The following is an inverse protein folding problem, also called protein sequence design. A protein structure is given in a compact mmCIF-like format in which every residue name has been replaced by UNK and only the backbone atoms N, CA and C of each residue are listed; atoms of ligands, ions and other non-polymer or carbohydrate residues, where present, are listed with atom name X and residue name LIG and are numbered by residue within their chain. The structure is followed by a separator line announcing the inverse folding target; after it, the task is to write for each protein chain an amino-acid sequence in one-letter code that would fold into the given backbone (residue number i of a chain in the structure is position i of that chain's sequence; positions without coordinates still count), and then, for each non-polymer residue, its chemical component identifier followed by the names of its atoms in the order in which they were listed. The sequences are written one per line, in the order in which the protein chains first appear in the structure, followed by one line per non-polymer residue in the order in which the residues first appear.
data_IF_952262409826
#
_entry.id   IF_952262409826
#
_cell.length_a   1.000
_cell.length_b   1.000
_cell.length_c   1.000
_cell.angle_alpha   90.00
_cell.angle_beta   90.00
_cell.angle_gamma   90.00
#
_symmetry.space_group_name_H-M   'P 1'
#
loop_
_entity.id
_entity.type
_entity.pdbx_description
1 polymer ?
#
# COMPACT_ATOMS: atom_id res chain seq x y z
N UNK A 1 13.38 14.72 -18.34
CA UNK A 1 14.81 14.44 -17.38
C UNK A 1 15.29 13.23 -17.48
N UNK A 2 15.76 12.76 -18.85
CA UNK A 2 16.11 10.80 -18.89
C UNK A 2 17.29 11.05 -17.81
N UNK A 3 17.46 10.87 -16.33
CA UNK A 3 18.38 10.55 -15.65
C UNK A 3 19.34 9.13 -16.41
N UNK A 4 20.74 10.20 -16.84
CA UNK A 4 21.76 9.52 -17.37
C UNK A 4 22.16 8.31 -16.07
N UNK A 5 22.87 7.45 -16.66
CA UNK A 5 23.15 6.49 -16.38
C UNK A 5 24.13 6.27 -15.01
N UNK A 6 24.55 7.54 -14.84
CA UNK A 6 25.39 7.38 -13.41
C UNK A 6 24.90 7.19 -12.06
N UNK A 7 23.47 6.87 -12.12
CA UNK A 7 23.07 6.73 -10.66
C UNK A 7 22.85 4.60 -10.31
N UNK A 8 24.00 4.31 -10.80
CA UNK A 8 24.14 3.02 -11.33
C UNK A 8 24.84 1.91 -10.27
N UNK A 9 25.78 3.26 -9.29
CA UNK A 9 27.02 2.60 -8.58
C UNK A 9 26.79 2.97 -6.82
N UNK A 10 25.96 2.97 -6.29
CA UNK A 10 25.41 2.75 -4.62
C UNK A 10 25.03 1.31 -4.41
N UNK A 11 25.51 0.78 -3.92
CA UNK A 11 25.54 -0.49 -2.95
C UNK A 11 24.32 -0.46 -2.31
N UNK A 12 22.95 -1.28 -2.21
CA UNK A 12 21.93 -1.45 -1.35
C UNK A 12 22.40 -1.06 0.39
N UNK A 13 21.66 0.60 0.67
CA UNK A 13 22.14 0.22 1.84
C UNK A 13 21.94 -0.66 3.01
N UNK A 14 22.44 -0.79 4.12
CA UNK A 14 21.84 -2.04 4.58
C UNK A 14 20.94 -1.77 5.58
N UNK A 15 20.25 -0.66 5.81
CA UNK A 15 18.91 -0.08 6.42
C UNK A 15 18.29 -0.19 5.72
N UNK A 16 17.90 -0.15 4.17
CA UNK A 16 16.81 -0.10 2.98
C UNK A 16 16.91 -2.00 3.26
N UNK A 17 17.39 -2.45 3.21
CA UNK A 17 17.61 -4.07 3.15
C UNK A 17 16.55 -4.40 4.35
N UNK A 18 17.04 -3.98 5.80
CA UNK A 18 16.53 -4.67 6.96
C UNK A 18 14.71 -3.70 7.07
N UNK A 19 14.47 -2.25 6.40
CA UNK A 19 13.30 -2.05 6.35
C UNK A 19 12.49 -3.00 4.84
N UNK A 20 13.30 -3.08 4.23
CA UNK A 20 12.50 -4.12 3.47
C UNK A 20 12.36 -4.98 3.65
N UNK A 21 12.93 -6.28 4.59
CA UNK A 21 12.57 -7.53 5.21
C UNK A 21 11.68 -7.94 5.98
N UNK A 22 11.92 -6.20 7.26
CA UNK A 22 10.94 -6.26 8.57
C UNK A 22 9.28 -5.79 8.43
N UNK A 23 9.46 -4.95 7.16
CA UNK A 23 8.15 -4.10 6.68
C UNK A 23 7.06 -4.57 5.23
N UNK A 24 8.13 -4.90 4.60
CA UNK A 24 7.66 -4.98 3.48
C UNK A 24 7.56 -6.55 2.51
N UNK A 25 8.83 -7.44 3.00
CA UNK A 25 8.52 -8.49 2.42
C UNK A 25 7.77 -9.47 3.40
N UNK A 26 7.19 -10.69 2.27
CA UNK A 26 6.15 -11.49 3.29
C UNK A 26 6.61 -13.17 2.53
N UNK A 27 6.47 -13.90 3.55
CA UNK A 27 6.69 -14.91 2.92
C UNK A 27 8.53 -15.64 3.16
N UNK A 28 8.61 -15.73 1.69
CA UNK A 28 10.02 -15.95 1.62
C UNK A 28 10.71 -14.77 0.88
N UNK A 29 9.87 -13.62 0.60
CA UNK A 29 10.43 -12.80 -0.25
C UNK A 29 11.81 -11.91 0.51
N UNK A 30 12.69 -11.95 -0.40
CA UNK A 30 14.21 -11.20 -0.02
C UNK A 30 14.63 -10.20 -1.09
N UNK A 31 14.09 -9.77 -1.95
CA UNK A 31 14.05 -8.45 -2.60
C UNK A 31 13.13 -7.73 -3.11
N UNK A 32 13.91 -6.53 -3.34
CA UNK A 32 12.84 -5.64 -3.75
C UNK A 32 12.26 -5.87 -4.95
N UNK A 33 12.84 -6.94 -6.01
CA UNK A 33 11.70 -7.35 -6.95
C UNK A 33 10.98 -8.30 -7.24
N UNK A 34 11.09 -9.09 -5.90
CA UNK A 34 10.16 -10.11 -5.26
C UNK A 34 8.85 -9.57 -5.13
N UNK A 35 9.10 -8.17 -4.31
CA UNK A 35 8.29 -7.39 -3.56
C UNK A 35 7.22 -7.13 -4.88
N UNK A 36 8.24 -6.23 -5.87
CA UNK A 36 7.26 -5.87 -7.02
C UNK A 36 6.45 -6.39 -7.96
N UNK A 37 6.79 -7.63 -8.25
CA UNK A 37 6.23 -8.79 -8.51
C UNK A 37 4.89 -9.19 -8.32
N UNK A 38 5.08 -9.22 -6.83
CA UNK A 38 4.25 -9.79 -5.44
C UNK A 38 3.38 -8.44 -5.75
N UNK A 39 3.21 -7.33 -5.59
CA UNK A 39 2.58 -5.73 -5.60
C UNK A 39 1.70 -5.83 -7.13
N UNK A 40 2.68 -6.20 -8.19
CA UNK A 40 2.36 -5.81 -9.37
C UNK A 40 1.06 -7.08 -10.15
N UNK A 41 1.53 -7.98 -9.45
CA UNK A 41 0.30 -9.26 -9.68
C UNK A 41 -0.93 -8.91 -8.53
N UNK A 42 -1.05 -8.06 -7.56
CA UNK A 42 -1.74 -7.83 -6.61
C UNK A 42 -2.84 -7.00 -7.29
N UNK A 43 -2.32 -6.25 -7.81
CA UNK A 43 -2.70 -4.91 -8.40
C UNK A 43 -3.83 -5.20 -9.47
N UNK A 44 -3.24 -6.11 -10.54
CA UNK A 44 -4.12 -7.08 -11.63
C UNK A 44 -5.23 -7.75 -11.11
N UNK A 45 -5.11 -8.23 -9.76
CA UNK A 45 -6.30 -9.20 -9.72
C UNK A 45 -7.78 -8.30 -10.07
N UNK A 46 -7.90 -6.75 -9.75
CA UNK A 46 -9.09 -6.00 -10.24
C UNK A 46 -9.69 -6.14 -11.70
N UNK A 47 -8.92 -6.55 -12.40
CA UNK A 47 -8.92 -6.16 -13.93
C UNK A 47 -9.95 -7.52 -14.86
N UNK A 48 -10.61 -7.00 -15.57
CA UNK A 48 -10.79 -9.02 -16.36
C UNK A 48 -9.95 -9.66 -16.40
N UNK A 49 -9.50 -11.41 -16.43
CA UNK A 49 -9.30 -12.12 -16.19
C UNK A 49 -7.84 -12.09 -17.60
N UNK A 50 -8.39 -11.68 -18.84
CA UNK A 50 -7.71 -11.70 -20.38
C UNK A 50 -7.20 -10.32 -19.87
N UNK A 51 -6.75 -9.32 -18.96
CA UNK A 51 -6.10 -8.43 -19.02
C UNK A 51 -5.05 -8.24 -18.41
N UNK A 52 -5.12 -9.17 -17.38
CA UNK A 52 -4.43 -9.38 -15.72
C UNK A 52 -2.93 -9.46 -16.30
N UNK A 53 -2.52 -9.89 -17.44
CA UNK A 53 -1.14 -10.30 -17.37
C UNK A 53 -0.14 -9.30 -18.07
N UNK A 54 -1.01 -8.24 -19.07
CA UNK A 54 -1.08 -7.05 -19.55
C UNK A 54 -0.76 -5.80 -18.75
N UNK A 55 -1.98 -5.89 -17.35
CA UNK A 55 -1.86 -4.98 -17.12
C UNK A 55 -0.56 -5.50 -14.99
N UNK A 56 -0.47 -6.47 -14.97
CA UNK A 56 0.40 -7.15 -14.00
C UNK A 56 2.18 -6.38 -14.88
N UNK A 57 2.33 -6.72 -15.92
CA UNK A 57 3.38 -6.41 -16.34
C UNK A 57 4.04 -5.10 -16.50
N UNK A 58 2.72 -4.03 -17.24
CA UNK A 58 2.86 -2.75 -16.31
C UNK A 58 2.56 -2.18 -15.58
N UNK A 59 2.29 -2.64 -14.35
CA UNK A 59 2.41 -2.17 -13.13
C UNK A 59 3.69 -2.46 -12.63
N UNK A 60 4.50 -3.69 -13.07
CA UNK A 60 5.95 -3.91 -12.75
C UNK A 60 6.65 -2.93 -13.20
N UNK A 61 6.76 -2.61 -14.91
CA UNK A 61 7.19 -2.05 -15.68
C UNK A 61 7.43 0.00 -14.86
N UNK A 62 6.25 -0.06 -14.00
CA UNK A 62 6.39 1.40 -14.09
C UNK A 62 7.08 1.45 -12.44
N UNK A 63 6.73 0.64 -11.66
CA UNK A 63 7.64 0.40 -10.22
C UNK A 63 9.13 0.27 -10.76
N UNK A 64 9.74 -0.75 -11.91
CA UNK A 64 10.72 -0.65 -12.53
C UNK A 64 11.49 0.96 -12.70
N UNK A 65 10.53 1.71 -13.26
CA UNK A 65 10.85 2.57 -13.95
C UNK A 65 10.78 3.85 -12.54
N UNK A 66 10.74 3.57 -11.72
CA UNK A 66 10.76 4.50 -10.01
C UNK A 66 9.45 5.21 -10.00
N UNK A 67 8.37 4.47 -10.39
CA UNK A 67 6.95 4.27 -9.35
C UNK A 67 6.97 4.23 -8.14
N UNK A 68 6.94 4.73 -6.74
CA UNK A 68 6.69 3.75 -5.36
C UNK A 68 5.29 3.60 -5.05
N UNK A 69 4.83 2.96 -4.44
CA UNK A 69 3.56 2.88 -4.43
C UNK A 69 3.45 3.42 -3.06
N UNK A 70 2.32 3.32 -2.02
CA UNK A 70 2.16 3.64 -0.87
C UNK A 70 2.99 2.81 -0.06
N UNK A 71 3.03 2.72 1.12
CA UNK A 71 3.56 2.05 2.19
C UNK A 71 2.31 0.82 2.12
N UNK A 72 1.24 0.62 2.63
CA UNK A 72 0.02 -0.02 2.62
C UNK A 72 -0.07 -1.26 1.45
N UNK A 73 0.13 -0.58 0.33
CA UNK A 73 0.51 -1.24 -0.49
C UNK A 73 1.45 -1.80 -1.32
N UNK A 74 2.53 -1.32 -0.98
CA UNK A 74 3.83 -2.73 -0.80
C UNK A 74 4.00 -3.32 0.08
N UNK A 75 3.56 -3.29 1.29
CA UNK A 75 3.16 -4.34 2.08
C UNK A 75 1.65 -5.58 2.20
N UNK A 76 0.75 -5.08 1.34
CA UNK A 76 -0.08 -6.16 1.45
C UNK A 76 -0.88 -6.44 0.41
N UNK A 77 -0.84 -5.51 -0.83
CA UNK A 77 -1.31 -5.81 -2.28
C UNK A 77 -0.44 -7.80 -2.58
N UNK A 78 -1.56 -8.24 -3.22
CA UNK A 78 -0.62 -9.73 -3.37
C UNK A 78 -1.14 -10.75 -2.34
N UNK A 79 -1.10 -10.44 -1.15
CA UNK A 79 -0.77 -11.31 0.02
C UNK A 79 -2.34 -11.58 0.33
N UNK A 80 -2.52 -12.30 1.30
CA UNK A 80 -3.49 -12.81 1.86
C UNK A 80 -3.96 -12.10 3.08
N UNK A 81 -3.52 -10.91 3.33
CA UNK A 81 -3.63 -10.08 4.60
C UNK A 81 -5.34 -9.18 4.90
N UNK A 82 -6.10 -9.33 5.40
CA UNK A 82 -7.08 -8.40 5.15
C UNK A 82 -6.72 -6.64 5.81
N UNK A 83 -5.67 -6.75 5.12
CA UNK A 83 -5.47 -5.17 5.27
C UNK A 83 -6.35 -3.86 4.40
N UNK A 84 -6.68 -2.64 4.47
CA UNK A 84 -6.72 -1.77 3.50
C UNK A 84 -5.48 -1.43 2.77
N UNK A 85 -5.45 -1.34 1.29
CA UNK A 85 -4.36 -0.86 0.15
C UNK A 85 -4.30 0.56 0.19
N UNK A 86 -5.42 1.52 1.09
CA UNK A 86 -5.41 2.74 1.17
C UNK A 86 -4.45 3.38 2.62
N UNK A 87 -3.65 3.95 2.32
CA UNK A 87 -2.98 4.60 3.23
C UNK A 87 -3.87 5.95 4.08
N UNK A 88 -4.44 6.21 3.42
CA UNK A 88 -4.95 7.98 3.93
C UNK A 88 -5.95 8.29 4.16
N UNK A 89 -6.83 8.36 5.20
CA UNK A 89 -8.24 8.72 5.53
C UNK A 89 -8.62 9.81 6.14
N UNK A 90 -9.55 10.15 5.66
CA UNK A 90 -10.22 11.62 6.68
C UNK A 90 -11.71 11.07 7.23
N UNK A 91 -11.48 11.59 8.23
CA UNK A 91 -13.02 10.84 9.03
C UNK A 91 -13.61 12.20 9.44
N UNK A 92 -14.72 12.63 9.61
CA UNK A 92 -15.79 13.78 9.90
C UNK A 92 -15.84 12.98 10.99
N UNK A 93 -16.02 14.45 12.30
CA UNK A 93 -16.55 14.10 13.30
C UNK A 93 -17.92 15.10 13.98
N UNK A 94 -18.78 15.13 13.61
CA UNK A 94 -20.01 15.85 14.02
C UNK A 94 -20.10 16.55 15.80
N UNK A 95 -20.40 17.49 15.88
CA UNK A 95 -20.35 18.26 17.17
C UNK A 95 -21.64 17.68 18.03
N UNK A 96 -21.33 16.37 18.53
CA UNK A 96 -22.53 15.57 19.36
C UNK A 96 -20.89 14.60 20.35
N UNK A 97 -21.64 13.78 21.58
CA UNK A 97 -20.54 12.97 22.38
C UNK A 97 -21.35 11.49 21.06
N UNK A 98 -22.55 11.35 21.07
CA UNK A 98 -23.23 10.17 20.42
C UNK A 98 -24.55 10.17 19.28
N UNK A 99 -24.34 9.30 19.01
CA UNK A 99 -25.13 9.33 17.57
C UNK A 99 -24.44 9.56 16.52
N UNK A 100 -25.45 10.45 15.47
CA UNK A 100 -25.58 11.22 14.31
C UNK A 100 -26.20 12.43 14.59
N UNK A 101 -25.11 13.26 13.95
CA UNK A 101 -25.52 14.87 13.88
C UNK A 101 -25.23 15.38 12.24
N UNK A 102 -26.69 15.37 12.15
CA UNK A 102 -26.31 16.26 10.50
C UNK A 102 -25.80 15.47 9.36
N UNK A 103 -25.78 13.67 9.63
CA UNK A 103 -25.10 13.29 8.62
C UNK A 103 -24.25 12.81 8.72
N UNK A 104 -23.37 13.38 9.97
CA UNK A 104 -21.86 13.07 10.33
C UNK A 104 -22.20 12.29 11.71
N UNK A 105 -20.90 11.28 11.48
CA UNK A 105 -21.09 10.54 13.05
C UNK A 105 -20.39 11.67 14.28
N UNK A 106 -21.33 11.10 15.52
CA UNK A 106 -20.50 12.05 16.83
C UNK A 106 -19.35 11.48 17.03
N UNK A 107 -18.57 11.83 18.21
CA UNK A 107 -17.11 11.61 18.10
C UNK A 107 -17.08 10.47 18.91
N UNK A 108 -17.51 9.81 19.51
CA UNK A 108 -17.82 8.02 19.77
C UNK A 108 -18.12 6.78 18.75
N UNK A 109 -18.70 7.71 17.66
CA UNK A 109 -19.19 6.88 16.52
C UNK A 109 -17.99 6.90 15.60
N UNK A 110 -17.20 7.93 15.36
CA UNK A 110 -16.20 8.20 14.51
C UNK A 110 -14.82 7.96 15.13
N UNK A 111 -14.87 7.89 16.19
CA UNK A 111 -13.72 6.93 17.46
C UNK A 111 -13.89 5.16 16.83
N UNK A 112 -14.91 5.10 16.83
CA UNK A 112 -15.44 3.17 16.80
C UNK A 112 -14.91 3.36 15.27
N UNK A 113 -15.16 3.96 14.05
CA UNK A 113 -15.10 4.14 12.63
C UNK A 113 -13.49 3.98 12.48
N UNK A 114 -12.38 4.87 12.88
CA UNK A 114 -11.37 5.20 12.98
C UNK A 114 -10.41 4.06 13.53
N UNK A 115 -10.96 3.09 14.29
CA UNK A 115 -10.44 2.13 14.99
C UNK A 115 -10.68 0.90 14.32
N UNK A 116 -11.58 0.64 13.61
CA UNK A 116 -11.63 -0.15 12.34
C UNK A 116 -10.37 -0.15 11.28
N UNK A 117 -10.59 1.30 11.00
CA UNK A 117 -9.79 1.95 9.92
C UNK A 117 -8.06 1.85 10.20
N UNK A 118 -7.67 1.58 12.07
CA UNK A 118 -6.52 1.18 12.25
C UNK A 118 -5.87 -0.11 12.20
N UNK A 119 -7.05 -0.54 12.61
CA UNK A 119 -7.04 -2.40 12.62
C UNK A 119 -6.80 -2.87 11.79
N UNK A 120 -7.16 -2.65 10.63
CA UNK A 120 -6.56 -2.94 8.99
C UNK A 120 -5.49 -2.47 8.56
N UNK A 121 -4.60 -1.42 9.42
CA UNK A 121 -3.70 -0.61 8.61
C UNK A 121 -3.99 0.69 8.39
N UNK A 122 -4.90 1.46 8.06
CA UNK A 122 -5.36 2.82 7.57
C UNK A 122 -4.89 3.86 8.49
N UNK A 123 -3.92 4.71 8.45
CA UNK A 123 -3.86 5.92 9.32
C UNK A 123 -5.58 6.81 8.61
N UNK A 124 -5.95 7.75 9.72
CA UNK A 124 -6.91 8.00 10.30
C UNK A 124 -7.19 9.24 11.50
#
# INVERSE_FOLDING_TARGET
MKLDNAQLLLDEQPISIDVLLEKYAKGDEKTVDEVRRRVARGLAQVEKPELRDVWEKRFYDAMVDGFIPGGRVNSAAGTGIAATLINCFVQPVGDAITGVDNGVPSIYLALNQAAETMRRGGGV
#
